data_IF_581260983596
#
_entry.id   IF_581260983596
#
_cell.length_a   1.000
_cell.length_b   1.000
_cell.length_c   1.000
_cell.angle_alpha   90.00
_cell.angle_beta   90.00
_cell.angle_gamma   90.00
#
_symmetry.space_group_name_H-M   'P 1'
#
loop_
_entity.id
_entity.type
_entity.pdbx_description
1 polymer ?
#
# COMPACT_ATOMS: atom_id res chain seq x y z
N UNK A 1 5.51 -39.87 46.76
CA UNK A 1 6.72 -39.14 47.74
C UNK A 1 7.03 -37.92 47.32
N UNK A 2 5.81 -37.10 46.41
CA UNK A 2 4.99 -35.96 47.52
C UNK A 2 5.53 -35.05 48.46
N UNK A 3 5.62 -33.92 48.42
CA UNK A 3 4.69 -33.07 48.27
C UNK A 3 4.74 -31.72 48.21
N UNK A 4 3.90 -30.83 46.87
CA UNK A 4 3.26 -29.99 47.34
C UNK A 4 4.01 -28.33 47.58
N UNK A 5 3.40 -26.93 46.90
CA UNK A 5 2.65 -26.61 46.09
C UNK A 5 2.60 -25.00 45.94
N UNK A 6 2.46 -23.90 44.93
CA UNK A 6 1.01 -23.25 45.34
C UNK A 6 1.05 -22.66 44.33
N UNK A 7 -0.09 -22.98 43.52
CA UNK A 7 -0.23 -21.80 42.80
C UNK A 7 -0.83 -20.28 43.04
N UNK A 8 -0.69 -19.34 41.93
CA UNK A 8 -2.00 -18.89 42.18
C UNK A 8 -2.07 -18.28 40.32
N UNK A 9 -3.08 -18.48 39.86
CA UNK A 9 -3.96 -18.45 38.96
C UNK A 9 -4.62 -16.45 38.88
N UNK A 10 -4.35 -15.62 38.28
CA UNK A 10 -5.01 -14.71 38.03
C UNK A 10 -5.19 -14.02 36.64
N UNK A 11 -6.30 -14.50 36.13
CA UNK A 11 -6.92 -13.77 34.49
C UNK A 11 -7.67 -12.67 34.82
N UNK A 12 -7.42 -11.79 33.52
CA UNK A 12 -8.36 -10.88 33.25
C UNK A 12 -8.86 -9.32 34.08
N UNK A 13 -7.38 -8.33 32.74
CA UNK A 13 -8.72 -7.38 32.53
C UNK A 13 -8.05 -6.61 31.56
N UNK A 14 -9.25 -6.64 30.47
CA UNK A 14 -8.79 -6.59 29.09
C UNK A 14 -9.73 -4.65 29.22
N UNK A 15 -8.74 -4.24 28.77
CA UNK A 15 -9.50 -2.42 28.54
C UNK A 15 -8.93 -1.85 27.43
N UNK A 16 -9.78 -2.35 26.11
CA UNK A 16 -9.55 -1.58 25.47
C UNK A 16 -9.66 0.18 24.91
N UNK A 17 -8.36 0.56 24.85
CA UNK A 17 -8.43 2.31 24.61
C UNK A 17 -9.18 2.08 23.28
N UNK A 18 -10.25 2.43 23.43
CA UNK A 18 -11.41 2.65 21.95
C UNK A 18 -10.99 4.24 21.98
N UNK A 19 -10.67 4.98 20.61
CA UNK A 19 -10.55 6.40 20.29
C UNK A 19 -11.65 6.96 20.93
N UNK A 20 -11.68 7.81 22.11
CA UNK A 20 -12.99 8.92 22.52
C UNK A 20 -13.43 9.74 21.39
N UNK A 21 -14.52 9.46 20.98
CA UNK A 21 -15.23 10.54 19.79
C UNK A 21 -15.64 11.78 21.08
N UNK A 22 -15.14 12.89 20.98
CA UNK A 22 -15.50 14.46 21.79
C UNK A 22 -16.55 14.99 21.70
N UNK A 23 -17.76 15.08 22.62
CA UNK A 23 -18.99 15.81 22.10
C UNK A 23 -18.99 16.98 21.72
N UNK A 24 -20.22 16.98 20.40
CA UNK A 24 -20.38 18.19 20.53
C UNK A 24 -21.42 19.18 21.52
N UNK A 25 -20.58 20.16 21.89
CA UNK A 25 -21.34 21.70 22.13
C UNK A 25 -20.73 22.57 22.48
N UNK A 26 -19.96 23.80 21.34
CA UNK A 26 -21.22 25.02 21.81
C UNK A 26 -20.88 25.98 20.57
N UNK A 27 -21.96 26.50 20.19
CA UNK A 27 -21.91 27.57 18.67
C UNK A 27 -21.62 28.60 19.51
N UNK A 28 -20.82 29.43 18.57
CA UNK A 28 -20.34 31.12 18.52
C UNK A 28 -20.31 31.27 17.08
N UNK A 29 -20.68 32.26 16.72
CA UNK A 29 -20.71 32.75 15.41
C UNK A 29 -19.44 33.56 15.36
N UNK A 30 -18.68 33.38 13.63
CA UNK A 30 -18.19 34.73 13.08
C UNK A 30 -17.61 33.65 11.75
N UNK A 31 -18.39 34.76 10.49
CA UNK A 31 -18.20 35.26 9.52
C UNK A 31 -17.19 34.06 8.38
N UNK A 32 -18.03 33.74 7.25
CA UNK A 32 -17.60 33.20 6.31
C UNK A 32 -17.35 33.70 4.94
N UNK A 33 -15.93 33.46 4.09
CA UNK A 33 -15.41 33.80 3.21
C UNK A 33 -16.36 32.50 2.22
N UNK A 34 -16.49 32.68 1.33
CA UNK A 34 -16.82 31.63 -0.05
C UNK A 34 -16.13 30.57 -0.39
N UNK A 35 -16.11 29.70 -0.42
CA UNK A 35 -15.71 28.60 -1.32
C UNK A 35 -16.63 27.58 -2.38
N UNK A 36 -17.87 28.18 -3.15
CA UNK A 36 -17.47 27.62 -3.76
C UNK A 36 -17.54 25.87 -4.22
N UNK A 37 -18.65 25.04 -3.76
CA UNK A 37 -18.30 24.00 -3.84
C UNK A 37 -19.12 23.54 -4.65
N UNK A 38 -18.71 23.29 -6.26
CA UNK A 38 -19.69 22.52 -7.54
C UNK A 38 -19.60 21.34 -6.86
N UNK A 39 -21.52 21.03 -6.91
CA UNK A 39 -21.85 20.12 -7.17
C UNK A 39 -21.94 19.26 -8.29
N UNK A 40 -21.42 18.40 -8.47
CA UNK A 40 -21.49 17.29 -9.36
C UNK A 40 -22.47 16.27 -9.09
N UNK A 41 -23.46 16.62 -10.07
CA UNK A 41 -24.63 15.98 -10.58
C UNK A 41 -24.64 14.75 -11.85
N UNK A 42 -24.07 13.88 -11.31
CA UNK A 42 -23.82 12.66 -12.76
C UNK A 42 -25.07 12.18 -12.88
N UNK A 43 -25.76 12.75 -14.07
CA UNK A 43 -26.69 11.83 -14.77
C UNK A 43 -26.04 11.26 -16.27
N UNK A 44 -25.53 10.36 -16.09
CA UNK A 44 -25.59 9.69 -17.44
C UNK A 44 -24.61 7.77 -17.07
N UNK A 45 -25.60 7.28 -17.13
CA UNK A 45 -24.83 5.34 -17.48
C UNK A 45 -24.40 5.57 -18.53
N UNK A 46 -23.06 6.02 -18.14
CA UNK A 46 -21.86 5.53 -19.39
C UNK A 46 -21.70 4.15 -19.51
N UNK A 47 -22.38 3.29 -20.55
CA UNK A 47 -21.51 2.05 -20.56
C UNK A 47 -19.67 2.28 -20.79
N UNK A 48 -19.15 1.67 -19.88
CA UNK A 48 -17.84 2.19 -19.66
C UNK A 48 -17.24 1.19 -20.57
N UNK A 49 -16.80 1.64 -21.39
CA UNK A 49 -15.66 1.03 -22.43
C UNK A 49 -14.65 1.30 -22.01
N UNK A 50 -14.33 0.46 -20.48
CA UNK A 50 -12.90 0.09 -19.49
C UNK A 50 -12.32 -0.95 -20.61
N UNK A 51 -11.14 -0.93 -21.30
CA UNK A 51 -10.35 -1.80 -21.65
C UNK A 51 -9.92 -2.62 -20.52
N UNK A 52 -9.41 -3.92 -20.35
CA UNK A 52 -8.93 -4.81 -18.98
C UNK A 52 -8.44 -4.30 -18.17
N UNK A 53 -8.74 -3.67 -16.59
CA UNK A 53 -7.84 -3.23 -16.19
C UNK A 53 -6.50 -4.09 -16.40
N UNK A 54 -5.59 -3.77 -15.93
CA UNK A 54 -3.90 -4.58 -15.98
C UNK A 54 -3.19 -3.31 -14.93
N UNK A 55 -1.95 -4.20 -14.52
CA UNK A 55 -1.25 -3.78 -13.10
C UNK A 55 0.32 -3.54 -14.17
N UNK A 56 0.12 -4.33 -15.91
CA UNK A 56 1.42 -3.35 -16.31
C UNK A 56 1.43 -2.12 -16.34
N UNK A 57 0.43 -0.96 -16.09
CA UNK A 57 0.37 -0.13 -16.39
C UNK A 57 1.08 0.68 -15.01
N UNK A 58 1.01 -0.32 -13.79
CA UNK A 58 1.79 0.44 -12.56
C UNK A 58 3.18 0.37 -12.77
N UNK A 59 3.47 -0.77 -13.62
CA UNK A 59 5.28 -1.33 -13.72
C UNK A 59 5.73 -0.28 -14.66
N UNK A 60 5.16 0.24 -16.07
CA UNK A 60 5.37 1.13 -16.72
C UNK A 60 5.72 2.42 -16.49
N UNK A 61 4.50 2.84 -16.07
CA UNK A 61 5.19 4.22 -14.83
C UNK A 61 6.15 4.22 -13.61
N UNK A 62 6.20 2.87 -13.21
CA UNK A 62 7.27 3.21 -11.95
C UNK A 62 8.74 2.91 -12.68
N UNK A 63 9.39 2.21 -13.99
CA UNK A 63 10.21 1.82 -14.39
C UNK A 63 10.62 3.45 -15.22
N UNK A 64 9.22 4.21 -15.61
CA UNK A 64 9.48 5.29 -16.61
C UNK A 64 10.33 6.68 -15.84
N UNK A 65 9.41 6.39 -14.61
CA UNK A 65 9.38 7.88 -13.58
C UNK A 65 10.88 7.49 -12.83
N UNK A 66 11.73 5.77 -12.78
CA UNK A 66 12.90 6.04 -11.69
C UNK A 66 14.10 6.12 -13.19
N UNK A 67 13.79 5.49 -14.37
CA UNK A 67 14.59 6.16 -15.78
C UNK A 67 14.57 7.61 -15.85
N UNK A 68 14.24 8.54 -15.48
CA UNK A 68 13.92 9.44 -15.37
C UNK A 68 14.26 9.89 -13.97
N UNK A 69 15.21 9.56 -13.33
CA UNK A 69 15.66 9.87 -12.15
C UNK A 69 17.19 8.92 -12.07
N UNK A 70 17.47 8.04 -12.53
CA UNK A 70 18.62 7.20 -12.22
C UNK A 70 18.77 6.24 -13.86
N UNK A 71 19.76 5.66 -13.45
CA UNK A 71 20.23 4.48 -14.55
C UNK A 71 19.88 3.43 -14.34
N UNK A 72 18.49 2.82 -14.54
CA UNK A 72 17.87 1.29 -14.03
C UNK A 72 19.14 0.25 -15.69
N UNK A 73 19.36 -0.26 -15.07
CA UNK A 73 20.12 -1.41 -15.29
C UNK A 73 19.70 -2.61 -15.05
N UNK A 74 19.50 -4.00 -16.14
CA UNK A 74 19.29 -5.02 -15.90
C UNK A 74 19.59 -5.64 -14.65
N UNK A 75 19.12 -6.49 -13.24
CA UNK A 75 19.55 -7.40 -12.41
C UNK A 75 20.01 -8.82 -13.03
N UNK A 76 20.97 -9.47 -12.58
CA UNK A 76 21.23 -10.47 -12.56
C UNK A 76 20.11 -11.41 -12.49
N UNK A 77 19.73 -11.10 -11.79
CA UNK A 77 17.98 -12.22 -11.33
C UNK A 77 17.09 -12.31 -12.17
N UNK A 78 17.86 -11.42 -13.46
CA UNK A 78 16.49 -11.48 -14.39
C UNK A 78 16.28 -12.53 -15.86
N UNK A 79 17.96 -13.07 -15.80
CA UNK A 79 18.67 -14.31 -16.36
C UNK A 79 17.44 -15.24 -16.21
N UNK A 80 17.20 -15.61 -14.31
CA UNK A 80 16.26 -16.44 -14.11
C UNK A 80 15.27 -16.30 -13.68
N UNK A 81 14.73 -15.60 -13.57
CA UNK A 81 13.79 -14.65 -13.29
C UNK A 81 12.61 -14.28 -14.24
N UNK A 82 12.40 -14.43 -15.07
CA UNK A 82 11.55 -13.37 -15.84
C UNK A 82 10.15 -13.74 -16.75
N UNK A 83 10.19 -14.65 -17.37
CA UNK A 83 8.99 -15.13 -16.92
C UNK A 83 8.58 -17.02 -16.76
N UNK A 84 7.96 -17.16 -16.30
CA UNK A 84 7.28 -19.11 -16.15
C UNK A 84 5.60 -19.30 -16.07
N UNK A 85 5.36 -20.19 -16.74
CA UNK A 85 4.07 -20.47 -16.90
C UNK A 85 4.07 -21.44 -15.99
N UNK A 86 2.59 -21.32 -14.97
CA UNK A 86 1.96 -22.26 -14.46
C UNK A 86 2.16 -23.77 -14.33
N UNK A 87 2.03 -24.84 -13.59
CA UNK A 87 1.63 -26.00 -14.04
C UNK A 87 0.75 -26.50 -14.38
N UNK A 88 -0.50 -26.07 -14.69
CA UNK A 88 -1.64 -26.12 -15.19
C UNK A 88 -1.48 -25.68 -16.94
N UNK A 89 -0.73 -24.74 -16.91
CA UNK A 89 -0.30 -24.05 -18.68
C UNK A 89 -1.17 -22.65 -18.82
N UNK A 90 -1.90 -22.57 -17.84
CA UNK A 90 -2.72 -21.27 -18.21
C UNK A 90 -2.43 -20.11 -17.85
N UNK A 91 -1.44 -19.83 -16.68
CA UNK A 91 -1.27 -18.87 -16.30
C UNK A 91 0.16 -18.34 -16.66
N UNK A 92 0.45 -17.13 -16.94
CA UNK A 92 1.59 -16.62 -17.01
C UNK A 92 2.17 -15.55 -15.76
N UNK A 93 3.15 -16.41 -15.35
CA UNK A 93 4.30 -15.14 -14.32
C UNK A 93 5.53 -14.31 -14.44
N UNK A 94 5.08 -13.07 -14.99
CA UNK A 94 5.90 -12.42 -15.42
C UNK A 94 6.83 -11.17 -14.60
N UNK A 95 8.16 -11.89 -14.34
CA UNK A 95 9.01 -11.10 -13.34
C UNK A 95 10.09 -10.05 -13.90
N UNK A 96 10.33 -9.01 -13.71
CA UNK A 96 11.25 -7.55 -13.99
C UNK A 96 11.99 -7.51 -12.95
N UNK A 97 13.19 -7.30 -12.66
CA UNK A 97 14.49 -7.57 -12.05
C UNK A 97 15.25 -6.26 -12.36
N UNK A 98 15.80 -5.03 -11.97
CA UNK A 98 16.87 -3.79 -12.02
C UNK A 98 17.70 -3.61 -10.97
N UNK A 99 18.38 -2.89 -11.11
CA UNK A 99 18.80 -2.24 -10.38
C UNK A 99 19.45 -0.64 -10.35
N UNK A 100 19.97 0.20 -9.52
CA UNK A 100 20.41 1.69 -9.87
C UNK A 100 21.95 1.51 -8.62
N UNK A 101 22.78 3.33 -9.26
CA UNK A 101 23.37 3.02 -7.50
C UNK A 101 23.38 2.94 -6.26
N UNK A 102 22.01 3.60 -5.76
CA UNK A 102 21.26 3.64 -4.64
C UNK A 102 20.33 2.58 -4.45
N UNK A 103 19.65 2.03 -5.19
CA UNK A 103 19.01 0.55 -5.44
C UNK A 103 19.65 -0.57 -5.71
N UNK A 104 19.37 -1.68 -4.29
CA UNK A 104 19.91 -2.75 -4.49
C UNK A 104 19.10 -3.78 -5.62
N UNK A 105 17.70 -3.56 -5.54
CA UNK A 105 16.70 -4.64 -6.09
C UNK A 105 15.31 -3.80 -6.47
N UNK A 106 15.05 -3.56 -7.75
CA UNK A 106 13.18 -3.07 -8.12
C UNK A 106 13.19 -4.67 -8.78
N UNK A 107 12.21 -4.99 -8.46
CA UNK A 107 11.46 -6.21 -9.00
C UNK A 107 9.79 -6.38 -8.88
N UNK A 108 9.64 -6.54 -10.17
CA UNK A 108 8.06 -6.61 -9.61
C UNK A 108 8.08 -8.38 -10.35
N UNK A 109 6.82 -9.00 -9.68
CA UNK A 109 5.99 -10.08 -10.25
C UNK A 109 4.36 -9.58 -10.78
N UNK A 110 4.47 -10.18 -11.81
CA UNK A 110 2.90 -9.69 -12.26
C UNK A 110 2.15 -11.21 -12.85
N UNK A 111 1.01 -11.12 -12.51
CA UNK A 111 0.42 -12.63 -12.70
C UNK A 111 -1.34 -11.77 -13.16
N UNK A 112 -1.46 -12.07 -14.63
CA UNK A 112 -2.54 -11.62 -15.16
C UNK A 112 -3.34 -13.36 -15.96
N UNK A 113 -4.31 -13.23 -15.78
CA UNK A 113 -5.21 -14.69 -15.71
C UNK A 113 -6.76 -14.22 -16.00
N UNK A 114 -7.77 -14.68 -16.75
CA UNK A 114 -9.26 -14.54 -16.89
C UNK A 114 -10.08 -14.04 -15.23
N UNK A 115 -9.14 -14.98 -14.35
CA UNK A 115 -9.99 -14.60 -13.07
C UNK A 115 -9.26 -14.11 -12.11
N UNK A 116 -8.10 -13.76 -12.07
CA UNK A 116 -6.97 -13.22 -10.64
C UNK A 116 -6.45 -12.31 -11.91
N UNK A 117 -5.52 -10.96 -10.92
CA UNK A 117 -4.54 -10.07 -10.95
C UNK A 117 -3.86 -9.75 -10.00
N UNK A 118 -2.55 -10.23 -10.15
CA UNK A 118 -1.38 -9.80 -9.12
C UNK A 118 -0.37 -8.92 -9.45
N UNK A 119 -0.12 -7.74 -8.87
CA UNK A 119 0.95 -7.61 -8.54
C UNK A 119 1.69 -7.46 -7.51
N UNK A 120 3.04 -7.48 -7.35
CA UNK A 120 4.16 -7.51 -5.93
C UNK A 120 5.27 -6.83 -6.44
N UNK A 121 5.13 -5.60 -6.02
CA UNK A 121 5.92 -4.72 -6.37
C UNK A 121 6.27 -3.95 -5.29
N UNK A 122 8.46 -4.03 -5.46
CA UNK A 122 8.70 -3.48 -4.53
C UNK A 122 10.54 -2.62 -5.19
N UNK A 123 10.90 -2.00 -4.07
CA UNK A 123 12.30 -1.09 -4.43
C UNK A 123 13.08 -1.40 -2.85
N UNK A 124 14.12 -2.04 -3.30
CA UNK A 124 14.70 -1.96 -2.32
C UNK A 124 16.14 -1.21 -2.07
N UNK A 125 16.22 -0.76 -1.43
CA UNK A 125 18.02 0.38 -1.53
C UNK A 125 19.00 -0.25 -1.36
N UNK A 126 20.28 0.19 -1.42
CA UNK A 126 21.49 -0.51 -1.10
C UNK A 126 21.38 -0.37 0.42
N UNK A 127 22.09 -1.19 1.65
CA UNK A 127 22.33 -0.75 3.03
C UNK A 127 22.65 0.64 3.53
N UNK A 128 23.66 1.22 2.70
CA UNK A 128 24.10 2.34 2.99
C UNK A 128 22.79 3.52 3.21
N UNK A 129 21.47 3.38 2.55
CA UNK A 129 20.93 4.23 2.41
C UNK A 129 19.42 3.97 3.32
N UNK A 130 18.76 4.33 4.21
CA UNK A 130 18.27 3.56 5.03
C UNK A 130 16.80 4.34 4.77
N UNK A 131 16.41 4.07 3.75
CA UNK A 131 15.29 4.89 3.34
C UNK A 131 14.43 3.82 3.09
N UNK A 132 12.91 3.99 3.38
CA UNK A 132 11.66 3.08 3.46
C UNK A 132 11.57 2.48 2.22
N UNK A 133 10.98 0.95 2.42
CA UNK A 133 11.10 -0.14 1.04
C UNK A 133 9.78 0.54 0.54
N UNK A 134 9.66 1.00 -0.58
CA UNK A 134 8.42 1.44 -1.72
C UNK A 134 8.05 -0.67 -1.65
N UNK A 135 6.75 -0.92 -1.19
CA UNK A 135 6.00 -1.51 -1.74
C UNK A 135 4.74 -2.18 -2.08
N UNK A 136 4.20 -2.82 -2.98
CA UNK A 136 2.98 -2.84 -3.54
C UNK A 136 2.80 -3.83 -3.74
N UNK A 137 1.94 -4.55 -3.21
CA UNK A 137 1.11 -6.02 -3.31
C UNK A 137 -0.67 -5.50 -3.29
N UNK A 138 -0.64 -6.32 -4.85
CA UNK A 138 -2.14 -6.39 -5.00
C UNK A 138 -2.60 -7.37 -5.51
N UNK A 139 -3.47 -7.65 -5.10
CA UNK A 139 -4.27 -9.04 -5.25
C UNK A 139 -6.09 -8.38 -5.87
N UNK A 140 -6.59 -9.02 -6.77
CA UNK A 140 -7.30 -8.45 -7.63
C UNK A 140 -8.28 -10.36 -7.94
N UNK A 141 -9.23 -10.16 -7.85
CA UNK A 141 -10.48 -11.32 -8.49
C UNK A 141 -11.31 -10.62 -9.39
N UNK A 142 -12.26 -10.96 -9.51
CA UNK A 142 -13.67 -10.59 -10.04
C UNK A 142 -14.72 -9.96 -8.91
N UNK A 143 -14.44 -10.10 -7.60
CA UNK A 143 -15.11 -9.65 -6.73
C UNK A 143 -14.28 -8.84 -5.63
N UNK A 144 -13.31 -9.44 -5.53
CA UNK A 144 -12.68 -8.36 -4.36
C UNK A 144 -11.20 -7.67 -5.05
N UNK A 145 -11.07 -6.84 -4.65
CA UNK A 145 -9.61 -6.20 -4.36
C UNK A 145 -8.74 -6.62 -2.69
N UNK A 146 -7.67 -7.16 -2.63
CA UNK A 146 -7.18 -6.80 -1.82
C UNK A 146 -5.77 -5.96 -2.04
N UNK A 147 -5.68 -5.07 -1.25
CA UNK A 147 -4.62 -3.98 -1.58
C UNK A 147 -3.82 -3.68 -0.13
N UNK A 148 -2.12 -3.97 -0.56
CA UNK A 148 -1.04 -2.93 0.34
C UNK A 148 -0.53 -2.49 -0.61
N UNK A 149 -0.35 -0.86 -0.11
CA UNK A 149 0.23 0.06 -0.72
C UNK A 149 1.18 0.78 0.52
N UNK A 150 2.18 0.72 0.63
CA UNK A 150 3.60 1.50 1.37
C UNK A 150 4.15 1.60 1.01
N UNK A 151 5.17 2.57 2.22
CA UNK A 151 6.56 2.86 2.68
C UNK A 151 7.32 2.22 3.77
N UNK A 152 7.30 1.02 3.46
CA UNK A 152 7.64 0.13 4.91
C UNK A 152 8.85 0.67 5.71
N UNK A 153 8.86 0.63 6.50
CA UNK A 153 9.84 1.94 7.14
C UNK A 153 11.50 0.32 7.64
N UNK A 154 12.23 0.79 7.54
CA UNK A 154 13.20 -0.18 7.93
C UNK A 154 13.29 -0.67 9.30
N UNK A 155 13.12 0.77 10.42
CA UNK A 155 13.27 0.94 11.54
C UNK A 155 11.71 1.01 12.30
N UNK A 156 11.35 0.49 13.64
CA UNK A 156 10.22 0.62 14.17
C UNK A 156 9.79 1.76 14.41
N UNK A 157 8.63 2.18 13.48
CA UNK A 157 8.19 3.55 13.92
C UNK A 157 7.56 4.22 15.07
N UNK A 158 6.86 3.19 15.78
CA UNK A 158 6.74 3.17 17.05
C UNK A 158 7.73 3.82 18.38
N UNK A 159 8.83 3.21 18.07
CA UNK A 159 9.82 3.64 19.33
C UNK A 159 11.03 4.20 18.19
N UNK A 160 11.26 4.07 17.47
CA UNK A 160 12.29 5.20 16.78
C UNK A 160 11.42 6.74 15.84
N UNK A 161 11.60 7.19 16.88
CA UNK A 161 10.76 8.64 16.93
C UNK A 161 11.89 9.53 15.72
N UNK A 162 13.05 9.23 15.93
CA UNK A 162 13.79 10.31 14.60
C UNK A 162 13.37 9.79 13.34
N UNK A 163 13.20 8.16 12.60
CA UNK A 163 13.23 7.47 11.68
C UNK A 163 11.88 8.19 11.42
N UNK A 164 10.82 7.67 12.33
CA UNK A 164 9.90 8.43 11.97
C UNK A 164 9.20 9.80 10.96
N UNK A 165 9.87 10.79 11.81
CA UNK A 165 10.29 12.46 11.85
C UNK A 165 10.50 11.99 10.24
N UNK A 166 11.51 11.88 10.13
CA UNK A 166 12.82 12.23 8.83
C UNK A 166 11.45 11.62 7.84
N UNK A 167 11.30 10.33 7.77
CA UNK A 167 11.11 10.06 6.87
C UNK A 167 9.19 9.69 6.32
N UNK A 168 8.11 10.18 7.40
CA UNK A 168 6.87 10.03 7.15
C UNK A 168 6.02 11.32 8.14
N UNK A 169 6.92 12.41 8.64
CA UNK A 169 6.37 13.43 8.87
C UNK A 169 5.46 14.38 8.01
N UNK A 170 6.45 14.26 7.25
CA UNK A 170 5.55 15.58 6.20
C UNK A 170 4.68 14.41 5.04
N UNK A 171 5.08 13.35 4.59
CA UNK A 171 3.50 12.49 4.11
C UNK A 171 1.97 11.90 4.97
N UNK A 172 2.12 12.13 6.32
CA UNK A 172 0.99 12.15 6.70
C UNK A 172 -0.24 12.61 5.74
N UNK A 173 -0.26 13.70 5.78
CA UNK A 173 -1.32 14.45 4.76
C UNK A 173 -1.61 13.72 3.73
N UNK A 174 -0.41 12.92 3.00
CA UNK A 174 -1.01 12.11 1.83
C UNK A 174 -1.54 10.48 1.71
N UNK A 175 -0.91 10.10 3.29
CA UNK A 175 -1.65 8.85 3.88
C UNK A 175 -3.07 9.33 4.04
N UNK A 176 -3.36 10.58 4.68
CA UNK A 176 -5.09 10.98 5.18
C UNK A 176 -5.68 10.71 3.83
N UNK A 177 -5.69 11.52 3.02
CA UNK A 177 -6.28 11.70 2.00
C UNK A 177 -6.53 10.64 1.55
N UNK A 178 -5.38 9.48 1.39
CA UNK A 178 -5.79 8.30 0.82
C UNK A 178 -6.89 7.08 1.39
N UNK A 179 -6.34 7.39 3.56
CA UNK A 179 -7.44 6.54 3.99
C UNK A 179 -8.94 7.19 3.77
N UNK A 180 -9.03 8.44 3.78
CA UNK A 180 -10.74 8.80 3.07
C UNK A 180 -11.05 8.18 2.18
N UNK A 181 -10.44 7.81 0.98
CA UNK A 181 -11.22 7.13 -0.04
C UNK A 181 -10.73 5.70 0.01
N UNK A 182 -10.12 5.52 0.67
CA UNK A 182 -10.45 3.82 0.71
C UNK A 182 -10.58 3.36 2.09
N UNK A 183 -11.66 2.36 2.19
CA UNK A 183 -11.96 1.67 3.54
C UNK A 183 -10.76 0.93 4.03
N UNK A 184 -10.78 0.81 5.10
CA UNK A 184 -9.50 -0.22 5.79
C UNK A 184 -9.86 -1.93 5.70
N UNK A 185 -9.11 -2.40 5.46
CA UNK A 185 -9.21 -3.43 5.27
C UNK A 185 -9.26 -4.92 5.71
N UNK A 186 -9.27 -4.39 6.93
CA UNK A 186 -9.93 -5.08 8.75
C UNK A 186 -8.60 -5.32 9.15
N UNK A 187 -8.95 -6.26 10.27
CA UNK A 187 -8.03 -6.56 11.53
C UNK A 187 -6.50 -7.38 10.89
N UNK A 188 -5.71 -6.44 11.15
CA UNK A 188 -3.82 -6.93 10.65
C UNK A 188 -3.26 -7.62 12.07
N UNK A 189 -2.42 -8.36 11.64
CA UNK A 189 -1.53 -9.23 12.77
C UNK A 189 -1.03 -8.28 13.57
N UNK A 190 -0.67 -8.65 14.76
CA UNK A 190 0.35 -7.94 15.61
C UNK A 190 1.62 -8.06 15.15
N UNK A 191 2.15 -9.46 14.18
CA UNK A 191 3.35 -9.64 13.63
C UNK A 191 3.33 -8.11 12.44
N UNK A 192 2.86 -7.91 11.93
CA UNK A 192 2.44 -7.11 10.79
C UNK A 192 2.35 -5.86 10.58
N UNK A 193 1.86 -5.51 11.83
CA UNK A 193 1.82 -4.24 12.03
C UNK A 193 3.21 -3.20 12.31
N UNK A 194 4.12 -4.18 12.55
CA UNK A 194 5.65 -3.73 12.89
C UNK A 194 6.46 -3.90 11.98
N UNK A 195 5.64 -3.63 10.75
CA UNK A 195 6.58 -3.58 9.80
C UNK A 195 5.97 -2.55 8.22
N UNK A 196 4.79 -1.90 8.79
CA UNK A 196 3.77 -0.90 7.93
C UNK A 196 3.99 0.23 8.52
N UNK A 197 4.07 1.14 7.60
CA UNK A 197 4.06 2.69 8.18
C UNK A 197 2.78 3.48 8.34
N UNK A 198 2.74 4.60 8.83
CA UNK A 198 1.74 5.65 9.26
C UNK A 198 0.97 5.65 8.56
N UNK A 199 1.28 5.58 6.86
CA UNK A 199 0.53 6.07 6.13
C UNK A 199 0.44 4.66 5.27
N UNK A 200 0.04 3.50 5.73
CA UNK A 200 0.17 2.37 5.01
C UNK A 200 -1.57 2.31 4.45
N UNK A 201 -2.27 1.88 2.97
CA UNK A 201 -2.73 1.71 2.61
C UNK A 201 -3.35 0.33 2.59
N UNK A 202 -3.75 0.18 3.50
CA UNK A 202 -4.31 -1.24 3.63
C UNK A 202 -6.23 -1.61 3.62
N UNK A 203 -6.29 -1.98 2.40
CA UNK A 203 -7.63 -1.79 2.23
C UNK A 203 -8.25 -3.51 1.27
N UNK A 204 -9.90 -3.34 1.55
CA UNK A 204 -10.69 -4.09 0.28
C UNK A 204 -11.67 -3.41 -0.38
N UNK A 205 -11.53 -3.97 -1.34
CA UNK A 205 -13.20 -3.21 -1.89
C UNK A 205 -12.97 -3.91 -3.30
N UNK A 206 -14.43 -4.22 -3.63
CA UNK A 206 -15.02 -4.72 -5.01
C UNK A 206 -14.92 -4.06 -6.27
N UNK A 207 -13.90 -4.60 -7.35
CA UNK A 207 -13.73 -4.13 -8.85
C UNK A 207 -14.62 -3.17 -9.21
N UNK A 208 -14.27 -1.83 -9.36
CA UNK A 208 -14.69 -0.76 -10.33
C UNK A 208 -13.90 -0.12 -10.85
N UNK A 209 -14.19 1.12 -12.29
CA UNK A 209 -13.06 1.84 -12.74
C UNK A 209 -12.66 2.62 -11.91
N UNK A 210 -13.66 3.48 -11.03
CA UNK A 210 -13.00 4.94 -10.12
C UNK A 210 -11.82 4.33 -8.92
N UNK A 211 -12.48 3.24 -8.70
CA UNK A 211 -11.64 2.40 -7.31
C UNK A 211 -10.19 2.01 -8.29
N UNK A 212 -10.03 1.67 -9.37
CA UNK A 212 -8.80 1.41 -10.20
C UNK A 212 -8.09 2.80 -10.20
N UNK A 213 -8.73 3.85 -10.54
CA UNK A 213 -8.17 4.62 -11.12
C UNK A 213 -7.66 5.67 -10.01
N UNK A 214 -8.10 5.71 -9.01
CA UNK A 214 -7.87 5.89 -7.55
C UNK A 214 -6.78 5.21 -6.94
N UNK A 215 -6.67 4.02 -7.60
CA UNK A 215 -5.40 3.38 -6.82
C UNK A 215 -4.40 3.26 -7.72
N UNK A 216 -4.71 3.40 -9.06
CA UNK A 216 -3.01 4.30 -9.56
C UNK A 216 -2.63 5.50 -9.48
N UNK A 217 -3.60 6.32 -9.05
CA UNK A 217 -3.22 7.43 -8.62
C UNK A 217 -2.15 7.47 -7.43
N UNK A 218 -2.93 6.44 -6.17
CA UNK A 218 -2.39 6.35 -5.33
C UNK A 218 -1.14 5.83 -5.50
N UNK A 219 -0.79 4.55 -6.12
CA UNK A 219 0.81 4.39 -6.83
C UNK A 219 1.59 5.20 -7.10
N UNK A 220 0.81 6.05 -7.72
CA UNK A 220 1.72 7.09 -8.86
C UNK A 220 2.15 8.49 -7.56
N UNK A 221 1.76 8.41 -6.93
CA UNK A 221 1.92 9.59 -5.48
C UNK A 221 3.04 8.85 -4.54
N UNK A 222 2.63 7.99 -4.37
CA UNK A 222 3.40 7.07 -3.02
C UNK A 222 5.12 6.92 -3.95
N UNK A 223 4.86 6.54 -5.25
CA UNK A 223 5.98 6.24 -5.37
C UNK A 223 6.83 7.23 -6.06
N UNK A 224 6.14 8.60 -6.59
CA UNK A 224 6.95 9.49 -6.63
C UNK A 224 7.77 10.31 -4.90
N UNK A 225 7.31 9.75 -4.00
CA UNK A 225 8.20 10.01 -2.79
C UNK A 225 9.09 9.21 -2.40
N UNK A 226 9.12 7.82 -2.97
CA UNK A 226 9.77 6.80 -2.67
C UNK A 226 11.48 7.24 -3.28
#
# INVERSE_FOLDING_TARGET
MDLCSSLLTSCLSSSLIKPQLLPSSLITNSIIPNCTSKKCKSRHVLKASAGPFSYQKFIHFALDETKRRTLLVPSPLQEKYSSMTAMDGTTELQMLSFQAPKMRLLRSLSIENEAIQILDFAVFSRPEFDVPIFCANFFTTATMNIIVLDLNPLHNVIDQRNYKEKYFKRLIPLGLRYSELFPWGGKLTSESLKFFSPIVIWTKFPPSQDRYECLYSAFQEYYKVA
#
